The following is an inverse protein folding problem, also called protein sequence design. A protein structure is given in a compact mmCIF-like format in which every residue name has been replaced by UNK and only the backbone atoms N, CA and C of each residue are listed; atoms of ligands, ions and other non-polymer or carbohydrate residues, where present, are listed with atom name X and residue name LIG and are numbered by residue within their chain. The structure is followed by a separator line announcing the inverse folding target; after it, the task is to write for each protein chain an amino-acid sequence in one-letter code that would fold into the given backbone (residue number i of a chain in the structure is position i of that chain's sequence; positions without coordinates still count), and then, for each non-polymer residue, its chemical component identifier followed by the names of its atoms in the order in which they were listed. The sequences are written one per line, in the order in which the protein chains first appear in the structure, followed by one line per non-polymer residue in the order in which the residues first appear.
data_IF_169289709420
#
_entry.id   IF_169289709420
#
_cell.length_a   1.000
_cell.length_b   1.000
_cell.length_c   1.000
_cell.angle_alpha   90.00
_cell.angle_beta   90.00
_cell.angle_gamma   90.00
#
_symmetry.space_group_name_H-M   'P 1'
#
loop_
_entity.id
_entity.type
_entity.pdbx_description
1 polymer ?
#
# COMPACT_ATOMS: atom_id res chain seq x y z
N UNK A 1 -7.81 -18.44 11.73
CA UNK A 1 -8.61 -17.51 11.56
C UNK A 1 -7.66 -16.64 10.78
N UNK A 2 -8.74 -15.55 10.11
CA UNK A 2 -8.25 -14.61 9.21
C UNK A 2 -7.64 -13.40 9.84
N UNK A 3 -6.21 -12.96 9.70
CA UNK A 3 -5.49 -11.95 9.80
C UNK A 3 -5.96 -10.76 9.92
N UNK A 4 -6.71 -10.23 11.27
CA UNK A 4 -6.82 -8.80 11.14
C UNK A 4 -6.04 -7.86 10.77
N UNK A 5 -5.91 -6.61 9.50
CA UNK A 5 -5.69 -5.73 9.07
C UNK A 5 -5.81 -4.44 8.60
N UNK A 6 -5.82 -3.42 8.40
CA UNK A 6 -5.69 -2.54 8.08
C UNK A 6 -4.62 -1.61 6.92
N UNK A 7 -5.37 -1.25 6.02
CA UNK A 7 -4.51 -1.02 4.91
C UNK A 7 -4.43 0.51 5.18
N UNK A 8 -2.73 1.15 4.98
CA UNK A 8 -3.01 2.59 4.72
C UNK A 8 -2.61 2.98 3.72
N UNK A 9 -3.04 3.84 3.17
CA UNK A 9 -3.09 3.89 1.35
C UNK A 9 -3.06 5.32 0.72
N UNK A 10 -2.19 5.59 0.38
CA UNK A 10 -2.18 7.18 -0.56
C UNK A 10 -3.00 7.04 -2.16
N UNK A 11 -3.34 5.49 -2.32
CA UNK A 11 -4.38 5.83 -3.25
C UNK A 11 -4.84 6.85 -4.42
N UNK A 12 -4.27 6.55 -5.73
CA UNK A 12 -4.83 7.60 -6.33
C UNK A 12 -3.71 8.71 -6.83
N UNK A 13 -2.74 8.27 -6.43
CA UNK A 13 -1.25 9.33 -6.93
C UNK A 13 -0.63 8.09 -7.77
N UNK A 14 -0.40 7.23 -7.31
CA UNK A 14 -0.27 6.26 -8.08
C UNK A 14 -1.39 5.04 -8.80
N UNK A 15 -1.15 4.29 -9.32
CA UNK A 15 -2.22 2.89 -9.72
C UNK A 15 -1.90 1.92 -8.68
N UNK A 16 -0.96 1.99 -8.46
CA UNK A 16 -0.54 0.47 -7.63
C UNK A 16 -1.40 -0.30 -6.23
N UNK A 17 -1.29 1.21 -5.71
CA UNK A 17 -2.40 1.22 -4.39
C UNK A 17 -3.90 0.37 -4.93
N UNK A 18 -4.10 0.99 -6.07
CA UNK A 18 -5.22 0.38 -6.67
C UNK A 18 -5.26 -1.28 -7.13
N UNK A 19 -4.18 -1.71 -7.21
CA UNK A 19 -3.82 -3.19 -7.31
C UNK A 19 -3.74 -3.83 -6.45
N UNK A 20 -3.31 -2.88 -5.09
CA UNK A 20 -2.92 -3.60 -4.01
C UNK A 20 -4.34 -3.62 -3.28
N UNK A 21 -5.38 -3.20 -3.41
CA UNK A 21 -6.76 -2.98 -2.88
C UNK A 21 -7.31 -4.18 -3.56
N UNK A 22 -7.42 -4.21 -4.49
CA UNK A 22 -7.80 -5.43 -5.41
C UNK A 22 -7.51 -6.78 -4.77
N UNK A 23 -6.00 -7.20 -4.51
CA UNK A 23 -5.32 -8.22 -4.38
C UNK A 23 -5.78 -8.31 -2.82
N UNK A 24 -5.87 -7.40 -2.05
CA UNK A 24 -6.26 -7.54 -0.62
C UNK A 24 -7.54 -8.05 -0.42
N UNK A 25 -8.69 -7.76 -1.14
CA UNK A 25 -9.68 -7.68 -1.34
C UNK A 25 -10.19 -9.63 -1.17
N UNK A 26 -9.22 -9.74 -1.92
CA UNK A 26 -9.03 -11.51 -2.94
C UNK A 26 -8.11 -12.47 -1.77
N UNK A 27 -7.38 -11.98 -0.67
CA UNK A 27 -6.76 -12.47 0.00
C UNK A 27 -7.79 -13.34 1.17
N UNK A 28 -8.36 -14.65 1.29
CA UNK A 28 -8.93 -15.24 2.43
C UNK A 28 -7.83 -15.19 3.78
N UNK A 29 -7.21 -15.17 3.71
CA UNK A 29 -5.80 -15.07 4.47
C UNK A 29 -6.36 -13.50 5.64
N UNK A 30 -6.64 -12.69 5.28
CA UNK A 30 -6.95 -11.28 5.62
C UNK A 30 -8.01 -10.77 5.69
N UNK A 31 -8.47 -10.22 7.18
CA UNK A 31 -9.60 -9.60 7.35
C UNK A 31 -9.23 -8.53 7.45
N UNK A 32 -9.56 -7.76 6.08
CA UNK A 32 -9.46 -6.29 6.21
C UNK A 32 -10.51 -5.39 7.17
N UNK A 33 -10.24 -4.42 7.99
CA UNK A 33 -10.75 -3.89 9.25
C UNK A 33 -11.24 -2.46 9.16
N UNK A 34 -10.32 -1.94 8.21
CA UNK A 34 -10.51 -0.26 7.86
C UNK A 34 -9.79 -0.58 6.98
N UNK A 35 -9.86 0.86 6.13
CA UNK A 35 -8.78 1.16 4.83
C UNK A 35 -8.84 3.08 5.38
N UNK A 36 -7.10 3.12 5.94
CA UNK A 36 -7.26 4.67 5.66
C UNK A 36 -6.29 5.68 5.14
N UNK A 37 -7.09 6.46 4.45
CA UNK A 37 -6.22 7.20 3.19
C UNK A 37 -5.54 7.86 3.73
N UNK A 38 -4.28 7.97 3.47
CA UNK A 38 -3.30 9.02 3.82
C UNK A 38 -2.72 9.75 2.85
N UNK A 39 -2.07 11.04 3.31
CA UNK A 39 -1.01 12.29 2.95
C UNK A 39 -2.10 12.89 2.06
N UNK A 40 -2.18 14.33 1.21
CA UNK A 40 -2.54 15.30 0.27
C UNK A 40 -4.30 15.10 0.72
N UNK A 41 -5.18 15.17 -0.06
CA UNK A 41 -6.66 14.96 0.01
C UNK A 41 -6.97 14.24 -0.01
N UNK A 42 -8.15 13.59 1.67
CA UNK A 42 -7.94 12.53 2.24
C UNK A 42 -9.66 12.31 1.43
N UNK A 43 -10.41 13.29 1.17
CA UNK A 43 -11.55 13.38 0.91
C UNK A 43 -11.41 12.65 -0.71
N UNK A 44 -10.72 13.02 -1.43
CA UNK A 44 -10.42 12.75 -2.93
C UNK A 44 -10.31 10.95 -2.78
N UNK A 45 -9.05 10.75 -2.18
CA UNK A 45 -8.52 9.63 -2.02
C UNK A 45 -9.77 8.32 -1.39
N UNK A 46 -10.46 8.96 -0.16
CA UNK A 46 -11.37 8.25 0.56
C UNK A 46 -12.63 7.83 -0.84
N UNK A 47 -13.04 8.91 -1.82
CA UNK A 47 -13.87 8.59 -3.26
C UNK A 47 -13.14 7.78 -3.85
N UNK A 48 -12.11 7.80 -4.10
CA UNK A 48 -11.76 6.75 -4.84
C UNK A 48 -11.82 4.90 -4.16
N UNK A 49 -11.21 5.00 -3.23
CA UNK A 49 -11.77 3.86 -1.70
C UNK A 49 -13.26 3.19 -2.05
N UNK A 50 -14.38 4.66 -1.96
CA UNK A 50 -15.05 4.18 -1.83
C UNK A 50 -16.18 3.74 -2.74
N UNK A 51 -16.06 4.34 -3.94
CA UNK A 51 -16.30 3.71 -5.10
C UNK A 51 -15.36 2.45 -5.58
N UNK A 52 -14.66 2.18 -5.47
CA UNK A 52 -13.72 0.98 -5.60
C UNK A 52 -14.73 -0.26 -4.17
N UNK A 53 -14.71 -0.03 -3.73
CA UNK A 53 -15.73 -1.27 -2.45
C UNK A 53 -16.69 -1.20 -2.90
N UNK A 54 -17.64 -0.12 -3.70
CA UNK A 54 -18.79 -0.39 -3.87
C UNK A 54 -18.90 -1.30 -5.13
N UNK A 55 -18.13 -1.15 -6.52
CA UNK A 55 -17.48 -2.00 -7.37
C UNK A 55 -17.56 -3.83 -7.08
N UNK A 56 -16.59 -3.64 -5.57
CA UNK A 56 -16.29 -4.69 -5.06
C UNK A 56 -17.56 -5.51 -4.25
N UNK A 57 -18.47 -4.60 -4.26
CA UNK A 57 -19.37 -4.73 -2.88
C UNK A 57 -19.18 -5.40 -1.37
N UNK A 58 -17.96 -4.76 -0.92
CA UNK A 58 -17.20 -4.60 0.56
C UNK A 58 -17.83 -3.10 1.00
N UNK A 59 -19.14 -2.51 0.90
CA UNK A 59 -19.35 -1.48 1.90
C UNK A 59 -19.23 -1.73 3.35
N UNK A 60 -18.91 -3.33 3.47
CA UNK A 60 -18.80 -2.66 4.94
C UNK A 60 -17.55 -2.84 5.71
N UNK A 61 -16.22 -2.86 4.69
CA UNK A 61 -15.22 -2.04 5.45
C UNK A 61 -15.63 -0.51 5.24
N UNK A 62 -15.13 0.13 6.20
CA UNK A 62 -15.18 0.97 7.17
C UNK A 62 -13.65 2.13 6.07
N UNK A 63 -14.23 3.41 5.91
CA UNK A 63 -12.94 4.14 5.17
C UNK A 63 -12.59 5.05 6.07
N UNK A 64 -11.55 5.13 6.74
CA UNK A 64 -11.26 6.59 7.78
C UNK A 64 -10.12 7.67 6.83
N UNK A 65 -10.70 8.71 7.10
CA UNK A 65 -9.91 10.15 6.68
C UNK A 65 -8.92 10.56 7.40
N UNK A 66 -7.61 10.46 6.85
CA UNK A 66 -6.46 10.49 7.15
C UNK A 66 -6.05 11.99 7.24
N UNK A 67 -4.79 12.32 7.87
CA UNK A 67 -4.01 12.98 8.38
C UNK A 67 -3.86 13.78 6.74
N UNK A 68 -4.04 14.70 6.52
CA UNK A 68 -4.17 16.26 5.10
C UNK A 68 -2.75 16.82 5.94
N UNK A 69 -1.54 16.14 5.02
CA UNK A 69 -0.33 16.48 4.98
C UNK A 69 -0.02 17.96 4.44
N UNK A 70 -0.53 17.78 2.82
CA UNK A 70 -0.73 18.94 1.60
C UNK A 70 -1.69 19.07 1.08
N UNK A 71 -1.91 20.11 0.39
CA UNK A 71 -3.25 20.87 -0.82
C UNK A 71 -2.83 20.02 -2.05
N UNK A 72 -3.50 19.07 -2.60
CA UNK A 72 -3.31 18.45 -3.64
C UNK A 72 -3.58 19.10 -4.73
N UNK A 73 -2.69 19.58 -5.51
CA UNK A 73 -3.61 20.55 -6.79
C UNK A 73 -2.93 19.70 -7.51
N UNK A 74 -1.91 18.59 -7.56
CA UNK A 74 -1.38 17.76 -8.61
C UNK A 74 -1.29 16.60 -8.44
N UNK A 75 -0.95 15.47 -9.25
CA UNK A 75 -1.08 14.08 -8.93
C UNK A 75 -2.79 13.19 -8.52
N UNK A 76 -3.56 13.89 -9.05
CA UNK A 76 -5.42 13.54 -8.62
C UNK A 76 -4.93 12.68 -10.28
N UNK A 77 -4.59 11.64 -10.26
CA UNK A 77 -4.36 10.71 -11.89
C UNK A 77 -5.44 10.06 -11.86
N UNK A 78 -6.68 9.89 -10.43
CA UNK A 78 -7.28 8.69 -10.61
C UNK A 78 -9.23 9.74 -10.86
N UNK A 79 -9.09 11.23 -10.54
CA UNK A 79 -10.04 12.16 -10.75
C UNK A 79 -11.29 11.70 -11.85
N UNK A 80 -10.40 11.63 -13.05
CA UNK A 80 -11.67 11.07 -14.16
C UNK A 80 -12.42 9.91 -13.79
N UNK A 81 -11.93 8.81 -13.34
CA UNK A 81 -12.36 7.54 -12.65
C UNK A 81 -13.61 7.83 -12.26
N UNK A 82 -13.62 8.53 -10.88
CA UNK A 82 -14.58 9.01 -9.90
C UNK A 82 -15.56 10.21 -10.00
N UNK A 83 -15.01 10.75 -11.48
CA UNK A 83 -15.96 11.97 -11.94
C UNK A 83 -17.55 11.39 -12.11
N UNK A 84 -18.07 12.06 -11.11
CA UNK A 84 -19.99 12.47 -10.56
C UNK A 84 -19.67 11.20 -9.68
N UNK A 85 -19.04 10.48 -9.08
CA UNK A 85 -19.73 9.76 -8.11
C UNK A 85 -19.04 10.56 -6.88
N UNK A 86 -20.61 10.80 -5.86
CA UNK A 86 -20.21 11.65 -4.92
C UNK A 86 -20.15 10.87 -3.77
N UNK A 87 -19.24 11.18 -2.67
CA UNK A 87 -18.31 10.80 -1.39
C UNK A 87 -19.94 10.33 -0.63
N UNK A 88 -20.53 11.17 -0.43
CA UNK A 88 -22.04 11.66 0.73
C UNK A 88 -23.19 10.45 0.03
N UNK A 89 -22.81 9.66 -0.99
CA UNK A 89 -23.79 8.59 -1.51
C UNK A 89 -23.45 7.91 -1.19
N UNK A 90 -22.14 7.28 -0.33
CA UNK A 90 -21.59 5.86 -0.35
C UNK A 90 -22.41 5.55 1.03
N UNK A 91 -22.67 4.13 0.90
CA UNK A 91 -23.51 3.65 2.06
C UNK A 91 -22.85 2.59 3.30
N UNK A 92 -21.22 2.74 3.07
CA UNK A 92 -20.16 2.19 4.00
C UNK A 92 -20.03 3.54 5.04
N UNK A 93 -19.30 3.34 6.18
CA UNK A 93 -18.70 4.10 7.24
C UNK A 93 -17.96 4.97 6.38
N UNK A 94 -17.66 6.41 6.74
CA UNK A 94 -16.82 7.43 6.79
C UNK A 94 -16.18 7.56 7.76
N UNK A 95 -15.34 7.38 8.28
CA UNK A 95 -15.11 7.83 9.71
C UNK A 95 -14.07 9.38 9.49
N UNK A 96 -14.56 10.35 10.05
CA UNK A 96 -13.85 11.77 9.69
C UNK A 96 -12.30 11.64 10.98
N UNK A 97 -12.95 11.03 11.76
CA UNK A 97 -11.15 10.66 12.42
C UNK A 97 -10.81 9.26 12.28
N UNK A 98 -10.18 8.99 11.15
CA UNK A 98 -9.77 7.70 10.60
C UNK A 98 -8.31 7.64 11.62
N UNK A 99 -7.51 8.19 12.20
CA UNK A 99 -6.49 7.82 13.08
C UNK A 99 -7.07 7.61 14.07
N UNK A 100 -7.95 8.31 15.03
CA UNK A 100 -8.83 7.68 15.90
C UNK A 100 -9.65 6.25 15.72
N UNK A 101 -10.47 6.30 14.57
CA UNK A 101 -11.08 4.89 14.00
C UNK A 101 -10.00 3.76 14.14
N UNK A 102 -8.64 3.61 13.82
CA UNK A 102 -7.39 3.23 13.76
C UNK A 102 -7.22 2.66 15.05
N UNK A 103 -6.81 3.58 15.71
CA UNK A 103 -6.26 2.97 17.56
C UNK A 103 -7.74 2.57 18.14
N UNK A 104 -8.92 2.86 17.70
CA UNK A 104 -10.28 1.79 18.34
C UNK A 104 -10.63 0.77 17.62
N UNK A 105 -10.07 0.57 16.91
CA UNK A 105 -10.17 -1.28 16.08
C UNK A 105 -9.05 -1.90 16.52
N UNK A 106 -7.57 -1.30 16.96
CA UNK A 106 -6.58 -1.98 17.52
C UNK A 106 -7.14 -1.97 18.78
N UNK A 107 -7.34 -0.87 19.69
CA UNK A 107 -7.70 -1.32 21.12
C UNK A 107 -8.86 -2.57 21.49
N UNK A 108 -9.64 -2.85 20.54
CA UNK A 108 -11.19 -3.44 20.16
C UNK A 108 -10.60 -4.79 20.09
N UNK A 109 -9.29 -4.86 18.85
CA UNK A 109 -9.10 -6.19 18.94
C UNK A 109 -8.69 -7.18 19.95
N UNK A 110 -9.13 -8.39 19.98
CA UNK A 110 -8.57 -9.05 20.97
C UNK A 110 -7.14 -10.00 20.36
N UNK A 111 -7.01 -10.21 18.81
CA UNK A 111 -5.81 -10.71 18.50
C UNK A 111 -4.61 -9.63 17.70
N UNK A 112 -3.31 -9.68 17.63
CA UNK A 112 -2.68 -8.43 16.85
C UNK A 112 -2.95 -8.30 15.12
N UNK A 113 -2.84 -6.99 15.27
CA UNK A 113 -3.68 -6.23 14.15
C UNK A 113 -2.34 -6.17 13.66
N UNK A 114 -2.42 -6.62 11.98
CA UNK A 114 -1.39 -6.40 11.17
C UNK A 114 -1.46 -4.98 10.08
N UNK A 115 -0.78 -3.75 10.18
CA UNK A 115 -0.73 -2.82 9.52
C UNK A 115 0.19 -2.81 8.16
N UNK A 116 -0.62 -2.71 6.91
CA UNK A 116 -0.45 -2.98 5.57
C UNK A 116 0.03 -1.26 5.44
N UNK A 117 1.30 -1.32 5.35
CA UNK A 117 1.69 0.39 5.33
C UNK A 117 2.24 0.81 3.84
N UNK A 118 1.17 1.14 2.89
CA UNK A 118 1.91 1.61 1.74
C UNK A 118 2.03 3.19 0.95
N UNK A 119 1.76 3.91 2.10
CA UNK A 119 1.58 5.02 2.18
C UNK A 119 2.59 6.34 3.28
N UNK A 120 2.75 7.06 2.85
CA UNK A 120 3.61 7.97 3.55
C UNK A 120 3.08 8.46 4.62
N UNK A 121 3.93 8.09 6.31
CA UNK A 121 3.71 7.21 7.31
C UNK A 121 2.91 8.42 8.10
N UNK A 122 2.50 9.47 7.71
CA UNK A 122 1.56 10.65 8.45
C UNK A 122 0.61 10.10 9.10
N UNK A 123 -0.16 9.42 8.89
CA UNK A 123 -1.33 8.61 9.90
C UNK A 123 -0.55 8.21 11.11
N UNK A 124 0.26 7.22 10.61
CA UNK A 124 0.89 6.19 11.60
C UNK A 124 1.70 6.95 12.43
N UNK A 125 2.31 7.87 12.31
CA UNK A 125 3.11 8.61 13.03
C UNK A 125 1.79 9.38 14.22
N UNK A 126 0.90 10.26 13.51
CA UNK A 126 0.10 10.81 14.40
C UNK A 126 -1.07 9.39 15.10
N UNK A 127 -0.80 8.47 14.75
CA UNK A 127 -1.76 7.23 15.55
C UNK A 127 -0.58 7.25 17.02
N UNK A 128 0.88 6.77 16.65
CA UNK A 128 1.45 6.24 17.85
C UNK A 128 2.22 7.16 18.50
N UNK A 129 2.03 8.81 18.32
CA UNK A 129 1.96 9.71 19.24
C UNK A 129 0.76 9.78 19.65
N UNK A 130 -0.40 9.54 19.13
CA UNK A 130 -1.70 9.70 20.09
C UNK A 130 -1.87 8.84 21.00
N UNK A 131 -1.49 7.65 20.63
CA UNK A 131 -1.81 6.10 21.57
C UNK A 131 -0.71 5.24 21.60
N UNK A 132 0.83 5.41 22.08
CA UNK A 132 1.91 4.33 21.72
C UNK A 132 1.80 3.32 22.28
N UNK A 133 0.67 2.53 23.17
CA UNK A 133 0.67 1.41 23.38
C UNK A 133 -0.27 0.78 22.04
N UNK A 134 -0.53 1.21 21.26
CA UNK A 134 -1.16 0.57 20.10
C UNK A 134 0.26 -0.44 19.39
N UNK A 135 1.49 0.18 19.39
CA UNK A 135 2.41 -0.33 18.35
C UNK A 135 2.67 -2.09 18.62
N UNK A 136 2.50 -1.90 20.32
CA UNK A 136 2.99 -3.47 20.95
C UNK A 136 1.87 -4.43 20.63
N UNK A 137 1.05 -4.14 19.97
CA UNK A 137 -0.71 -4.78 19.86
C UNK A 137 -0.53 -5.00 18.45
N UNK A 138 0.40 -4.61 17.60
CA UNK A 138 0.49 -4.18 16.20
C UNK A 138 1.94 -5.13 15.55
N UNK A 139 1.57 -5.64 14.30
CA UNK A 139 2.82 -5.96 13.05
C UNK A 139 2.75 -4.78 11.97
N UNK A 140 3.97 -4.53 11.87
CA UNK A 140 3.85 -3.49 10.57
C UNK A 140 4.62 -4.40 9.39
N UNK A 141 3.71 -4.16 8.19
CA UNK A 141 4.49 -4.02 7.24
C UNK A 141 4.09 -3.32 5.99
N UNK A 142 5.45 -2.94 5.51
CA UNK A 142 5.62 -1.33 4.78
C UNK A 142 6.28 -1.58 3.89
N UNK A 143 5.39 -1.12 2.51
CA UNK A 143 6.58 -0.92 1.16
C UNK A 143 6.98 0.85 1.85
N UNK A 144 8.80 0.24 2.04
CA UNK A 144 9.54 1.49 2.20
C UNK A 144 11.04 1.59 1.97
N UNK A 145 11.49 2.03 1.97
CA UNK A 145 12.82 2.31 1.30
C UNK A 145 13.82 1.49 0.21
N UNK A 146 14.59 1.65 -0.08
CA UNK A 146 16.01 1.55 -1.05
C UNK A 146 17.77 1.35 -0.65
N UNK A 147 17.41 0.15 -0.20
CA UNK A 147 18.99 -0.28 0.58
C UNK A 147 20.53 -0.73 -0.68
N UNK A 148 20.12 -1.24 -1.66
CA UNK A 148 21.36 -1.68 -2.54
C UNK A 148 20.67 -0.91 -3.78
N UNK A 149 19.50 -1.05 -4.39
CA UNK A 149 18.93 -0.61 -5.63
C UNK A 149 18.00 0.41 -5.90
N UNK A 150 18.23 1.60 -6.63
CA UNK A 150 17.34 2.25 -6.70
C UNK A 150 15.86 2.41 -7.64
N UNK A 151 14.96 3.54 -8.33
CA UNK A 151 14.16 3.31 -8.96
C UNK A 151 14.40 2.63 -9.70
N UNK A 152 13.57 1.47 -10.59
CA UNK A 152 13.87 0.47 -11.76
C UNK A 152 14.69 -0.08 -11.62
N UNK A 153 15.60 -0.29 -10.59
CA UNK A 153 16.55 -1.40 -10.75
C UNK A 153 18.16 -0.22 -10.97
N UNK A 154 18.07 1.12 -11.07
CA UNK A 154 18.45 2.14 -10.97
C UNK A 154 19.84 1.91 -10.21
N UNK A 155 20.75 2.31 -10.04
CA UNK A 155 22.70 2.14 -9.09
C UNK A 155 22.93 3.58 -9.15
N UNK A 156 22.96 4.65 -7.69
CA UNK A 156 22.83 3.75 -5.98
C UNK A 156 21.87 3.92 -5.87
N UNK A 157 21.32 3.41 -4.75
CA UNK A 157 20.42 3.88 -3.72
C UNK A 157 19.38 4.83 -4.08
N UNK A 158 18.12 4.89 -3.74
CA UNK A 158 17.61 6.01 -3.96
C UNK A 158 17.01 6.40 -2.76
N UNK A 159 16.37 7.88 -2.39
CA UNK A 159 15.21 8.33 -1.43
C UNK A 159 13.83 7.66 -2.15
N UNK A 160 13.41 6.27 -1.46
CA UNK A 160 12.22 6.00 -1.89
C UNK A 160 10.76 6.87 -0.96
N UNK A 161 9.83 7.25 -2.15
CA UNK A 161 8.81 8.05 -2.32
C UNK A 161 8.07 8.17 -0.90
N UNK A 162 7.59 6.91 -0.43
CA UNK A 162 7.25 6.78 0.62
C UNK A 162 7.93 7.57 2.24
N UNK A 163 8.76 7.12 2.14
CA UNK A 163 10.05 7.25 3.09
C UNK A 163 10.77 9.28 2.39
N UNK A 164 11.07 9.41 1.72
CA UNK A 164 11.14 11.06 1.12
C UNK A 164 9.72 11.83 1.24
N UNK A 165 8.97 11.98 1.16
CA UNK A 165 7.80 12.83 1.54
C UNK A 165 7.97 12.97 3.08
N UNK A 166 7.79 12.06 4.04
CA UNK A 166 8.08 12.35 5.14
C UNK A 166 8.82 11.36 5.97
N UNK A 167 10.19 11.62 6.06
CA UNK A 167 11.28 11.30 6.48
C UNK A 167 10.86 11.49 8.81
N UNK A 168 10.33 12.30 8.96
CA UNK A 168 10.37 12.18 10.41
C UNK A 168 9.28 11.53 10.60
N UNK A 169 7.93 11.93 10.21
CA UNK A 169 7.27 10.46 10.43
C UNK A 169 7.93 8.90 10.49
N UNK A 170 8.10 8.62 9.23
CA UNK A 170 8.54 7.30 9.70
C UNK A 170 9.30 7.08 10.48
N UNK A 171 10.75 8.13 10.79
CA UNK A 171 11.36 7.68 12.22
C UNK A 171 10.44 7.45 13.24
N UNK A 172 9.57 8.15 13.68
CA UNK A 172 8.41 8.32 14.62
C UNK A 172 7.79 7.19 14.79
N UNK A 173 7.46 6.38 13.33
CA UNK A 173 6.67 4.86 13.42
C UNK A 173 7.59 3.72 13.67
N UNK A 174 8.88 3.77 13.22
CA UNK A 174 10.10 2.81 13.34
C UNK A 174 10.11 3.13 14.80
N UNK A 175 10.10 4.42 15.41
CA UNK A 175 10.45 4.26 16.97
C UNK A 175 10.03 3.84 17.72
N UNK A 176 8.21 3.27 17.24
CA UNK A 176 7.62 3.00 18.63
C UNK A 176 8.15 1.41 18.74
N UNK A 177 7.21 0.81 19.84
CA UNK A 177 7.18 -0.75 20.36
C UNK A 177 6.49 -1.66 19.29
N UNK A 178 6.41 -1.69 18.17
CA UNK A 178 5.96 -3.19 17.55
C UNK A 178 6.08 -4.42 17.88
N UNK A 179 5.38 -5.38 17.75
CA UNK A 179 5.91 -6.80 17.40
C UNK A 179 6.88 -7.15 16.73
N UNK A 180 6.68 -6.94 15.41
CA UNK A 180 7.24 -7.30 14.16
C UNK A 180 7.12 -5.96 13.59
N UNK A 181 8.46 -5.52 12.44
CA UNK A 181 8.24 -4.77 11.64
C UNK A 181 9.18 -5.37 10.55
N UNK A 182 8.35 -5.55 8.98
CA UNK A 182 8.63 -6.15 7.97
C UNK A 182 8.50 -4.75 6.92
N UNK A 183 9.64 -4.65 5.72
CA UNK A 183 9.85 -3.67 5.51
C UNK A 183 10.28 -4.61 3.90
N UNK A 184 9.45 -3.80 2.15
CA UNK A 184 9.62 -4.70 1.47
C UNK A 184 9.89 -3.22 0.48
N UNK A 185 11.59 -3.09 0.17
CA UNK A 185 12.02 -1.83 -0.20
C UNK A 185 11.64 -1.84 -2.07
N UNK A 186 12.66 -1.05 -2.71
CA UNK A 186 12.64 -0.90 -3.93
C UNK A 186 13.53 -1.98 -4.45
N UNK A 187 14.35 -2.85 -3.36
CA UNK A 187 15.23 -3.98 -4.00
C UNK A 187 14.52 -5.63 -4.30
N UNK A 188 12.80 -5.62 -3.66
CA UNK A 188 12.44 -6.09 -4.01
C UNK A 188 11.12 -5.91 -4.80
N UNK A 189 10.41 -4.74 -4.53
CA UNK A 189 9.34 -3.92 -4.98
C UNK A 189 9.48 -3.71 -6.57
N UNK A 190 10.67 -3.54 -7.41
CA UNK A 190 11.34 -2.66 -8.62
C UNK A 190 10.94 -4.07 -9.60
N UNK A 191 10.96 -5.29 -9.10
CA UNK A 191 10.59 -6.29 -10.43
C UNK A 191 8.77 -6.71 -10.10
N UNK A 192 8.06 -6.58 -9.40
CA UNK A 192 7.19 -7.01 -9.20
C UNK A 192 6.35 -6.16 -10.48
N UNK A 193 6.29 -6.85 -12.10
CA UNK A 193 5.61 -5.91 -13.43
C UNK A 193 4.68 -6.82 -13.75
N UNK A 194 3.61 -7.15 -13.94
CA UNK A 194 2.87 -8.79 -14.66
C UNK A 194 2.80 -7.88 -15.96
N UNK A 195 3.35 -8.85 -17.09
CA UNK A 195 3.57 -8.93 -17.95
C UNK A 195 3.33 -9.88 -18.79
N UNK A 196 3.09 -10.56 -20.21
CA UNK A 196 2.68 -11.30 -20.51
C UNK A 196 1.04 -12.37 -20.35
N UNK A 197 1.57 -13.17 -20.28
CA UNK A 197 0.15 -13.94 -20.27
C UNK A 197 -0.24 -14.02 -19.03
N UNK A 198 0.40 -13.39 -17.66
CA UNK A 198 -0.23 -13.43 -16.54
C UNK A 198 -1.30 -11.68 -16.58
N UNK A 199 -0.42 -10.97 -17.55
CA UNK A 199 -1.26 -9.65 -17.50
C UNK A 199 -2.20 -9.86 -18.53
N UNK A 200 -1.95 -10.00 -19.52
CA UNK A 200 -2.99 -10.67 -20.86
C UNK A 200 -4.74 -11.61 -20.15
N UNK A 201 -4.33 -12.46 -19.05
CA UNK A 201 -5.26 -12.75 -18.24
C UNK A 201 -6.56 -11.93 -17.80
N UNK A 202 -5.48 -11.07 -16.93
CA UNK A 202 -6.12 -10.16 -16.24
C UNK A 202 -6.67 -8.63 -17.05
N UNK A 203 -6.10 -8.77 -18.38
CA UNK A 203 -6.76 -7.32 -18.96
C UNK A 203 -8.35 -8.11 -19.49
N UNK A 204 -8.09 -9.41 -19.66
CA UNK A 204 -9.35 -10.22 -20.51
C UNK A 204 -10.33 -10.61 -19.26
N UNK A 205 -9.92 -10.40 -18.17
CA UNK A 205 -11.04 -10.80 -16.91
C UNK A 205 -11.90 -9.50 -16.52
N UNK A 206 -12.32 -8.79 -17.82
CA UNK A 206 -13.02 -7.62 -17.24
C UNK A 206 -14.66 -7.49 -17.98
N UNK A 207 -14.57 -8.91 -17.54
CA UNK A 207 -16.19 -9.06 -16.96
C UNK A 207 -16.34 -9.48 -15.12
N UNK A 208 -15.11 -9.68 -14.93
CA UNK A 208 -15.34 -9.28 -13.38
C UNK A 208 -15.39 -7.40 -12.64
N UNK A 209 -16.47 -6.99 -12.30
CA UNK A 209 -16.20 -6.00 -11.98
C UNK A 209 -14.67 -4.98 -10.87
N UNK A 210 -14.09 -5.71 -10.56
CA UNK A 210 -12.92 -5.27 -9.47
C UNK A 210 -11.84 -5.20 -10.63
N UNK A 211 -11.88 -6.13 -11.57
CA UNK A 211 -10.74 -6.23 -12.68
C UNK A 211 -11.31 -5.12 -13.29
N UNK A 212 -12.56 -5.12 -14.10
CA UNK A 212 -12.60 -3.75 -14.70
C UNK A 212 -12.23 -2.74 -14.55
N UNK A 213 -12.42 -2.63 -12.69
CA UNK A 213 -12.72 -1.06 -12.10
C UNK A 213 -11.14 -0.67 -12.35
N UNK A 214 -10.09 -1.81 -12.06
CA UNK A 214 -8.55 -1.57 -12.00
C UNK A 214 -8.23 -1.38 -13.90
N UNK A 215 -8.38 -1.79 -14.31
CA UNK A 215 -8.14 -2.09 -15.54
C UNK A 215 -8.38 -0.66 -16.37
N UNK A 216 -9.92 -0.11 -16.24
CA UNK A 216 -10.49 1.49 -16.23
C UNK A 216 -9.67 2.71 -15.24
N UNK A 217 -9.29 2.11 -14.41
CA UNK A 217 -8.42 3.31 -13.47
C UNK A 217 -6.88 3.63 -14.69
N UNK A 218 -6.30 1.62 -14.49
CA UNK A 218 -5.30 2.42 -14.93
C UNK A 218 -4.82 3.14 -16.71
N UNK A 219 -5.84 2.55 -17.40
CA UNK A 219 -6.47 3.50 -18.87
C UNK A 219 -6.51 5.19 -18.57
N UNK A 220 -6.91 4.59 -17.30
CA UNK A 220 -7.18 6.88 -17.29
C UNK A 220 -5.42 7.27 -16.77
N UNK A 221 -5.07 6.63 -15.49
CA UNK A 221 -4.07 7.25 -15.37
C UNK A 221 -2.71 6.92 -16.07
N UNK A 222 -2.31 6.03 -17.05
CA UNK A 222 -1.54 6.02 -18.09
C UNK A 222 -0.86 7.40 -18.76
N UNK A 223 -2.37 8.14 -19.27
CA UNK A 223 -2.12 8.82 -20.27
C UNK A 223 -1.52 10.25 -18.94
N UNK A 224 -2.01 10.18 -17.94
CA UNK A 224 -1.89 11.56 -17.37
C UNK A 224 -0.68 11.49 -16.91
N UNK A 225 -0.31 10.59 -16.14
CA UNK A 225 0.78 10.59 -15.46
C UNK A 225 2.56 10.78 -16.08
N UNK A 226 2.73 12.15 -15.21
CA UNK A 226 3.77 12.71 -15.91
C UNK A 226 5.35 12.57 -15.60
N UNK A 227 5.65 11.93 -14.35
CA UNK A 227 6.99 11.11 -14.34
C UNK A 227 7.23 9.83 -14.70
N UNK A 228 6.48 9.16 -15.66
CA UNK A 228 6.45 8.12 -16.29
C UNK A 228 5.92 7.95 -17.55
N UNK A 229 6.37 7.44 -18.39
CA UNK A 229 6.16 6.84 -19.98
C UNK A 229 5.46 5.76 -19.71
N UNK A 230 3.64 5.76 -19.95
CA UNK A 230 3.10 4.63 -19.94
C UNK A 230 2.11 4.30 -20.93
N UNK A 231 3.01 4.10 -22.66
CA UNK A 231 2.67 3.61 -23.76
C UNK A 231 1.86 2.27 -23.53
N UNK A 232 2.86 1.51 -22.73
CA UNK A 232 2.61 0.01 -22.31
C UNK A 232 1.39 -0.48 -21.66
N UNK A 233 0.64 0.18 -21.27
CA UNK A 233 -0.51 0.10 -20.41
C UNK A 233 -1.47 -1.24 -20.97
N UNK A 234 -1.23 -1.10 -22.20
CA UNK A 234 -2.10 -2.56 -23.39
C UNK A 234 -1.50 -3.84 -22.65
N UNK A 235 0.02 -4.09 -22.49
CA UNK A 235 0.51 -5.19 -22.52
C UNK A 235 1.33 -5.45 -21.71
N UNK A 236 1.47 -4.30 -19.90
CA UNK A 236 2.24 -5.02 -18.92
C UNK A 236 1.51 -3.86 -18.64
N UNK A 237 1.09 -4.27 -16.83
CA UNK A 237 1.18 -3.00 -15.52
C UNK A 237 2.36 -2.21 -15.34
N UNK A 238 1.97 -1.12 -14.72
CA UNK A 238 3.46 -0.07 -13.86
C UNK A 238 3.78 -1.79 -12.81
N UNK A 239 5.17 -0.98 -12.39
CA UNK A 239 5.50 -1.49 -11.46
C UNK A 239 4.36 -2.04 -10.02
N UNK A 240 4.14 -2.98 -9.58
CA UNK A 240 3.17 -3.18 -8.00
C UNK A 240 3.87 -2.88 -7.26
N UNK A 241 4.49 -1.97 -6.88
CA UNK A 241 5.15 -1.57 -5.13
C UNK A 241 4.38 -2.03 -4.15
N UNK A 242 3.39 -1.87 -3.84
CA UNK A 242 2.34 -2.32 -3.10
C UNK A 242 1.88 -3.77 -2.63
N UNK A 243 1.82 -4.56 -4.13
CA UNK A 243 1.21 -5.69 -4.12
C UNK A 243 1.99 -7.20 -3.19
N UNK A 244 3.67 -6.08 -3.40
CA UNK A 244 4.72 -6.89 -2.24
C UNK A 244 3.73 -6.84 -0.91
N UNK A 245 3.85 -5.94 -0.82
CA UNK A 245 3.55 -5.72 1.22
C UNK A 245 1.95 -6.12 1.51
N UNK A 246 0.98 -6.13 0.51
CA UNK A 246 0.08 -7.06 0.47
C UNK A 246 0.59 -8.73 0.93
N UNK A 247 1.05 -8.98 0.34
CA UNK A 247 1.55 -10.70 0.29
C UNK A 247 2.36 -10.86 1.57
N UNK A 248 3.38 -10.09 1.86
CA UNK A 248 4.22 -10.03 2.96
C UNK A 248 3.41 -9.43 4.32
N UNK A 249 2.06 -9.76 4.13
CA UNK A 249 1.21 -9.60 5.35
C UNK A 249 0.52 -10.94 5.63
N UNK A 250 1.01 -11.94 4.68
CA UNK A 250 0.43 -13.73 5.22
C UNK A 250 1.58 -14.35 4.57
N UNK A 251 2.08 -13.96 3.56
CA UNK A 251 3.42 -15.10 3.62
C UNK A 251 4.78 -14.52 2.79
N UNK A 252 5.88 -15.27 3.20
CA UNK A 252 6.87 -14.60 2.87
C UNK A 252 8.15 -15.86 2.46
N UNK A 253 7.23 -16.63 1.67
CA UNK A 253 7.98 -17.82 0.99
C UNK A 253 8.86 -17.78 0.19
N UNK A 254 8.60 -16.55 -0.66
CA UNK A 254 8.84 -16.51 -2.29
C UNK A 254 10.32 -15.38 -2.11
N UNK A 255 10.20 -14.73 -0.77
CA UNK A 255 10.99 -13.64 -0.94
C UNK A 255 12.60 -14.27 0.17
N UNK A 256 12.91 -13.40 0.17
CA UNK A 256 14.60 -13.74 0.95
C UNK A 256 14.27 -12.54 1.97
N UNK A 257 14.32 -12.93 3.47
CA UNK A 257 14.00 -11.53 4.52
C UNK A 257 15.42 -11.60 5.79
N UNK A 258 15.79 -10.50 5.45
CA UNK A 258 17.01 -10.30 6.17
C UNK A 258 16.86 -9.17 7.34
N UNK A 259 17.47 -9.33 8.74
CA UNK A 259 17.17 -8.52 9.79
C UNK A 259 18.38 -7.23 9.63
N UNK A 260 17.55 -5.98 9.51
CA UNK A 260 18.72 -4.99 9.11
C UNK A 260 18.43 -4.42 10.41
N UNK A 261 19.77 -3.78 10.34
CA UNK A 261 19.65 -2.22 11.30
C UNK A 261 19.60 -0.95 10.48
N UNK A 262 19.30 0.46 10.38
CA UNK A 262 19.68 1.70 9.27
C UNK A 262 18.78 2.23 10.07
N UNK A 263 19.11 3.41 9.36
CA UNK A 263 18.47 5.24 10.11
C UNK A 263 17.87 5.56 8.44
N UNK A 264 16.94 6.79 8.77
CA UNK A 264 16.91 7.64 7.58
C UNK A 264 16.93 9.14 7.72
N UNK A 265 17.92 9.68 6.67
CA UNK A 265 18.09 10.79 6.22
C UNK A 265 17.02 11.72 6.17
N UNK A 266 17.58 12.82 6.71
CA UNK A 266 16.47 13.75 6.43
C UNK A 266 15.86 14.03 4.80
N UNK A 267 16.61 13.81 4.22
CA UNK A 267 16.28 13.84 2.60
C UNK A 267 15.29 12.25 2.06
N UNK A 268 15.52 11.41 2.83
CA UNK A 268 14.82 10.06 2.78
C UNK A 268 15.29 8.88 2.32
N UNK A 269 16.68 8.75 2.36
CA UNK A 269 17.40 7.40 2.20
C UNK A 269 17.42 6.73 3.15
N UNK A 270 17.50 5.70 3.30
CA UNK A 270 17.66 4.22 4.13
C UNK A 270 19.10 4.23 3.94
N UNK A 271 19.85 3.96 4.95
CA UNK A 271 20.78 3.99 5.09
C UNK A 271 21.42 2.46 6.09
N UNK A 272 21.98 1.36 5.37
CA UNK A 272 22.30 0.65 6.60
C UNK A 272 23.71 0.71 7.60
N UNK A 273 23.22 0.77 9.07
CA UNK A 273 23.95 0.74 10.08
C UNK A 273 23.75 -0.16 10.97
N UNK A 274 24.87 -0.56 11.62
CA UNK A 274 24.74 -1.85 12.63
C UNK A 274 24.12 -1.49 14.03
N UNK A 275 24.58 0.39 14.02
CA UNK A 275 24.46 0.99 15.27
C UNK A 275 23.48 2.15 15.48
N UNK A 276 22.71 2.16 13.82
CA UNK A 276 21.42 2.65 13.67
C UNK A 276 20.81 2.22 14.63
N UNK A 277 19.71 2.98 14.72
CA UNK A 277 18.60 2.74 15.91
C UNK A 277 17.36 2.11 15.77
N UNK A 278 16.75 1.36 14.11
CA UNK A 278 15.91 0.94 13.55
C UNK A 278 16.16 -0.25 13.34
N UNK A 279 15.73 -1.69 14.14
CA UNK A 279 15.81 -2.82 13.63
C UNK A 279 14.20 -2.98 12.67
N UNK A 280 14.78 -4.00 11.57
CA UNK A 280 13.74 -4.25 10.93
C UNK A 280 13.81 -5.72 10.20
N UNK A 281 13.05 -6.78 9.56
CA UNK A 281 13.20 -7.39 8.94
C UNK A 281 12.80 -6.85 7.50
N UNK A 282 13.47 -6.68 6.29
CA UNK A 282 14.22 -6.29 4.87
C UNK A 282 13.66 -7.67 4.06
N UNK A 283 13.03 -7.45 3.42
CA UNK A 283 12.70 -8.33 2.00
C UNK A 283 13.76 -7.79 0.80
N UNK A 284 14.68 -7.73 1.02
CA UNK A 284 15.79 -7.44 -0.31
C UNK A 284 15.62 -8.62 -1.34
N UNK A 285 15.23 -9.85 -1.93
CA UNK A 285 15.65 -10.61 -2.56
C UNK A 285 14.45 -11.26 -3.29
N UNK A 286 14.15 -11.81 -3.94
CA UNK A 286 13.50 -12.59 -4.71
C UNK A 286 13.80 -14.30 -4.68
N UNK A 287 13.09 -15.29 -3.63
CA UNK A 287 13.28 -16.03 -4.36
C UNK A 287 12.89 -17.27 -5.18
N UNK A 288 11.79 -16.60 -5.50
CA UNK A 288 11.01 -16.87 -6.45
C UNK A 288 9.86 -15.86 -6.95
N UNK A 289 10.52 -14.49 -8.18
CA UNK A 289 9.45 -13.68 -8.29
C UNK A 289 8.48 -14.37 -9.27
N UNK A 290 8.56 -15.29 -10.11
CA UNK A 290 7.85 -15.62 -11.35
C UNK A 290 6.97 -16.24 -10.65
N UNK A 291 7.36 -17.26 -9.41
CA UNK A 291 6.05 -17.72 -8.42
C UNK A 291 5.02 -16.87 -8.03
N UNK A 292 5.93 -15.51 -7.23
CA UNK A 292 4.80 -14.38 -6.93
C UNK A 292 3.96 -13.34 -8.21
N UNK A 293 4.34 -13.51 -8.84
CA UNK A 293 3.70 -12.82 -10.36
C UNK A 293 2.56 -13.78 -10.54
N UNK A 294 2.86 -15.30 -10.54
CA UNK A 294 1.59 -16.08 -10.54
C UNK A 294 0.72 -16.08 -9.82
N UNK A 295 0.70 -16.59 -8.69
CA UNK A 295 0.12 -16.38 -7.42
C UNK A 295 -0.37 -15.29 -7.19
N UNK A 296 -0.06 -13.42 -7.48
CA UNK A 296 -0.33 -12.26 -7.62
C UNK A 296 -1.38 -12.40 -8.65
N UNK A 297 -1.03 -13.38 -10.07
CA UNK A 297 -2.54 -13.39 -10.98
C UNK A 297 -3.67 -14.03 -10.69
N UNK A 298 -2.94 -15.12 -9.95
CA UNK A 298 -4.27 -15.90 -9.95
C UNK A 298 -5.04 -15.10 -8.06
N UNK A 299 -4.66 -14.66 -7.27
CA UNK A 299 -5.66 -14.14 -6.25
C UNK A 299 -6.07 -12.80 -6.72
N UNK A 300 -5.64 -12.04 -7.77
CA UNK A 300 -6.80 -10.70 -8.71
C UNK A 300 -8.00 -11.60 -9.53
N UNK A 301 -7.74 -12.94 -9.79
CA UNK A 301 -8.58 -13.65 -10.40
C UNK A 301 -9.54 -14.60 -9.81
N UNK A 302 -9.27 -14.83 -8.81
CA UNK A 302 -9.99 -15.54 -7.77
C UNK A 302 -11.51 -15.46 -7.63
N UNK A 303 -12.01 -14.09 -8.10
CA UNK A 303 -12.78 -13.69 -8.06
C UNK A 303 -13.64 -13.59 -6.06
N UNK A 304 -15.38 -13.29 -6.07
CA UNK A 304 -15.62 -12.91 -4.90
C UNK A 304 -16.64 -13.42 -4.37
#
# INVERSE_FOLDING_TARGET
MAIPVILDTDIGTDIDDTWALAQLLRCPELDLKLILTATGDAVYRATITARFLEVAGRTDIPIGLGVNSHPMTDGRNQDPWIRGYDLASYGGEIAEDGVGRLIRIIEESTEPVTIIAIAPSGNLAAAVTRAPHIAARCRLVGMFGSFDVGYSGGLPASNETNVRMDPAALRTVLAADWQDVLITPLDTCNAAVLTGENYHRIWCATSDPVLRAVIENYCIFAPLVGWMHCDYFATRSTILFDCVAVYLAYAEDLVETEAIRFDITDDGYTIRDDAAPYPARVALRWKDLDGFLNHLTERLLAGA
#
